data_IF_673827491257
#
_entry.id   IF_673827491257
#
_cell.length_a   1.000
_cell.length_b   1.000
_cell.length_c   1.000
_cell.angle_alpha   90.00
_cell.angle_beta   90.00
_cell.angle_gamma   90.00
#
_symmetry.space_group_name_H-M   'P 1'
#
loop_
_entity.id
_entity.type
_entity.pdbx_description
1 polymer ?
#
# COMPACT_ATOMS: atom_id res chain seq x y z
N UNK A 1 28.10 18.98 -7.39
CA UNK A 1 27.39 18.08 -6.56
C UNK A 1 26.18 18.27 -6.47
N UNK A 2 24.61 17.84 -7.11
CA UNK A 2 23.32 18.52 -7.15
C UNK A 2 22.61 17.96 -6.12
N UNK A 3 22.05 18.75 -5.44
CA UNK A 3 20.79 18.63 -4.58
C UNK A 3 19.53 18.44 -4.41
N UNK A 4 18.78 17.37 -5.00
CA UNK A 4 17.49 17.42 -5.05
C UNK A 4 16.35 17.15 -4.23
N UNK A 5 15.51 17.91 -4.11
CA UNK A 5 14.50 17.83 -2.98
C UNK A 5 12.81 17.63 -3.30
N UNK A 6 12.37 16.26 -2.96
CA UNK A 6 10.95 15.93 -3.39
C UNK A 6 10.75 14.94 -3.10
N UNK A 7 9.58 14.28 -3.10
CA UNK A 7 8.69 12.90 -2.45
C UNK A 7 8.84 11.94 -3.22
N UNK A 8 9.67 11.71 -4.41
CA UNK A 8 10.43 11.04 -5.22
C UNK A 8 9.31 9.93 -5.12
N UNK A 9 7.67 10.21 -5.17
CA UNK A 9 6.87 9.39 -5.42
C UNK A 9 6.15 8.23 -6.68
N UNK A 10 7.58 7.93 -7.59
CA UNK A 10 7.35 7.24 -8.54
C UNK A 10 8.94 6.81 -9.16
N UNK A 11 8.33 5.46 -9.62
CA UNK A 11 9.48 4.48 -10.06
C UNK A 11 10.50 5.14 -11.30
N UNK A 12 9.59 6.25 -12.58
CA UNK A 12 10.43 6.94 -13.34
C UNK A 12 11.54 7.61 -12.55
N UNK A 13 11.74 8.46 -11.63
CA UNK A 13 13.28 8.89 -10.84
C UNK A 13 14.51 7.69 -10.61
N UNK A 14 13.66 6.67 -10.65
CA UNK A 14 15.37 5.83 -10.05
C UNK A 14 15.15 4.50 -10.99
N UNK A 15 14.15 4.01 -12.30
CA UNK A 15 13.78 2.89 -13.07
C UNK A 15 15.41 2.56 -13.77
N UNK A 16 15.98 3.70 -13.92
CA UNK A 16 17.56 2.85 -14.29
C UNK A 16 18.63 2.53 -13.63
N UNK A 17 18.40 2.92 -12.38
CA UNK A 17 18.90 2.55 -11.11
C UNK A 17 18.25 1.59 -10.25
N UNK A 18 17.20 0.63 -10.57
CA UNK A 18 16.41 -0.16 -9.72
C UNK A 18 16.95 -1.09 -9.06
N UNK A 19 18.26 -1.85 -9.78
CA UNK A 19 18.79 -2.57 -8.57
C UNK A 19 19.69 -2.12 -7.28
N UNK A 20 20.28 -0.50 -7.69
CA UNK A 20 21.08 0.12 -7.27
C UNK A 20 20.14 0.79 -5.80
N UNK A 21 18.79 0.37 -6.26
CA UNK A 21 18.25 1.53 -5.03
C UNK A 21 17.95 0.12 -4.23
N UNK A 22 17.46 -1.04 -4.68
CA UNK A 22 16.96 -2.44 -4.03
C UNK A 22 18.11 -2.85 -3.46
N UNK A 23 19.27 -2.56 -3.37
CA UNK A 23 20.36 -2.87 -2.94
C UNK A 23 20.61 -1.98 -1.52
N UNK A 24 20.35 -0.53 -2.08
CA UNK A 24 20.66 0.48 -0.67
C UNK A 24 19.47 0.01 0.29
N UNK A 25 18.49 -0.31 0.32
CA UNK A 25 17.03 -0.72 1.11
C UNK A 25 17.34 -2.05 1.27
N UNK A 26 18.56 -2.72 1.28
CA UNK A 26 18.61 -4.01 2.03
C UNK A 26 18.43 -3.98 3.23
N UNK A 27 17.24 -4.83 3.94
CA UNK A 27 17.53 -5.05 5.51
C UNK A 27 18.61 -5.60 6.08
N UNK A 28 19.15 -4.88 7.14
CA UNK A 28 20.86 -5.66 7.72
C UNK A 28 20.59 -6.01 9.56
N UNK A 29 19.32 -5.28 9.13
CA UNK A 29 19.35 -5.95 11.15
C UNK A 29 18.42 -7.53 11.08
N UNK A 30 18.10 -8.54 11.87
CA UNK A 30 17.71 -9.21 12.87
C UNK A 30 16.08 -8.66 12.47
N UNK A 31 15.09 -9.36 12.18
CA UNK A 31 13.98 -9.24 12.48
C UNK A 31 13.69 -9.67 14.05
N UNK A 32 12.62 -8.82 14.46
CA UNK A 32 12.17 -9.07 15.91
C UNK A 32 11.50 -10.49 15.92
N UNK A 33 11.35 -10.96 17.26
CA UNK A 33 10.46 -12.73 17.37
C UNK A 33 9.73 -12.50 16.56
N UNK A 34 8.55 -11.66 16.90
CA UNK A 34 7.48 -11.68 16.67
C UNK A 34 7.01 -11.32 15.12
N UNK A 35 7.88 -10.52 14.41
CA UNK A 35 7.90 -10.03 13.21
C UNK A 35 8.86 -11.71 12.22
N UNK A 36 9.29 -12.19 12.86
CA UNK A 36 9.95 -13.54 12.54
C UNK A 36 9.05 -14.72 12.13
N UNK A 37 8.18 -14.86 13.45
CA UNK A 37 6.83 -15.96 13.27
C UNK A 37 6.22 -15.15 12.34
N UNK A 38 5.68 -14.14 11.77
CA UNK A 38 5.23 -14.28 11.01
C UNK A 38 5.64 -14.20 9.45
N UNK A 39 6.74 -13.40 9.34
CA UNK A 39 7.66 -14.37 8.13
C UNK A 39 7.49 -15.22 8.10
N UNK A 40 7.31 -16.45 9.03
CA UNK A 40 7.53 -17.95 8.26
C UNK A 40 6.12 -18.40 8.39
N UNK A 41 5.20 -17.73 8.02
CA UNK A 41 3.80 -18.12 8.05
C UNK A 41 3.61 -17.69 6.18
N UNK A 42 4.76 -16.71 5.75
CA UNK A 42 4.32 -16.36 4.59
C UNK A 42 4.71 -17.43 3.68
N UNK A 43 3.73 -17.12 2.36
CA UNK A 43 3.89 -18.29 1.39
C UNK A 43 3.60 -17.28 0.12
N UNK A 44 3.38 -18.47 -0.98
CA UNK A 44 3.16 -17.46 -2.39
C UNK A 44 2.14 -17.17 -2.23
N UNK A 45 0.81 -17.72 -1.71
CA UNK A 45 -0.64 -16.93 -1.98
C UNK A 45 -0.66 -15.36 -1.11
N UNK A 46 0.17 -15.61 -0.16
CA UNK A 46 0.16 -14.58 0.39
C UNK A 46 0.11 -12.99 0.39
N UNK A 47 -1.01 -12.33 0.71
CA UNK A 47 -0.94 -10.89 0.51
C UNK A 47 -0.74 -10.04 1.12
N UNK A 48 -0.06 -8.83 0.98
CA UNK A 48 0.39 -7.89 1.94
C UNK A 48 -1.02 -7.16 1.68
N UNK A 49 -2.08 -7.10 2.50
CA UNK A 49 -3.17 -6.03 2.37
C UNK A 49 -2.98 -4.89 3.26
N UNK A 50 -2.96 -3.74 3.15
CA UNK A 50 -2.32 -2.15 3.83
C UNK A 50 -3.80 -1.31 3.98
N UNK A 51 -4.13 -1.04 4.70
CA UNK A 51 -5.30 0.12 4.86
C UNK A 51 -4.34 1.59 6.04
N UNK A 52 -4.30 2.16 5.42
CA UNK A 52 -4.33 3.30 6.00
C UNK A 52 -5.37 4.38 6.12
N UNK A 53 -5.37 4.64 7.56
CA UNK A 53 -6.76 5.19 8.23
C UNK A 53 -6.50 6.55 8.74
N UNK A 54 -6.09 6.54 9.94
CA UNK A 54 -5.66 7.76 10.78
C UNK A 54 -5.30 8.35 10.71
N UNK A 55 -4.32 9.28 10.06
CA UNK A 55 -3.97 10.69 9.71
C UNK A 55 -4.71 11.24 8.24
N UNK A 56 -5.22 10.15 7.64
CA UNK A 56 -5.88 10.63 6.53
C UNK A 56 -6.98 10.41 6.35
N UNK A 57 -7.85 10.32 7.20
CA UNK A 57 -9.48 10.90 8.01
C UNK A 57 -9.80 12.00 7.18
N UNK A 58 -9.02 12.98 8.42
CA UNK A 58 -9.11 14.34 8.15
C UNK A 58 -8.32 15.49 7.34
N UNK A 59 -7.76 14.72 5.90
CA UNK A 59 -6.81 15.15 5.49
C UNK A 59 -8.00 15.21 3.81
N UNK A 60 -8.62 15.68 3.45
CA UNK A 60 -9.46 16.09 2.01
C UNK A 60 -8.40 15.52 1.25
N UNK A 61 -7.14 15.84 1.11
CA UNK A 61 -6.22 15.03 0.15
C UNK A 61 -5.61 13.98 -0.04
N UNK A 62 -5.86 13.24 0.92
CA UNK A 62 -5.22 11.70 1.00
C UNK A 62 -6.57 10.92 1.40
N UNK A 63 -7.55 11.08 2.09
CA UNK A 63 -8.32 10.01 2.24
C UNK A 63 -9.60 10.14 0.62
N UNK A 64 -9.26 9.34 0.13
CA UNK A 64 -9.99 9.42 -1.18
C UNK A 64 -9.88 7.45 -1.69
N UNK A 65 -9.80 6.44 -0.01
CA UNK A 65 -10.05 4.89 -0.67
C UNK A 65 -11.12 4.60 0.08
N UNK A 66 -12.16 4.22 -0.72
CA UNK A 66 -13.72 3.67 0.20
C UNK A 66 -12.99 2.40 0.87
N UNK A 67 -13.93 2.06 1.82
CA UNK A 67 -14.30 0.53 1.88
C UNK A 67 -14.40 -0.22 0.77
N UNK A 68 -15.28 -0.11 -0.41
CA UNK A 68 -15.65 -0.77 -1.23
C UNK A 68 -14.06 -0.61 -2.35
N UNK A 69 -13.39 -0.03 -2.23
CA UNK A 69 -12.19 0.18 -2.61
C UNK A 69 -11.23 -1.69 -2.29
N UNK A 70 -11.32 -1.62 -0.96
CA UNK A 70 -10.85 -2.53 -0.53
C UNK A 70 -11.23 -3.71 -0.65
N UNK A 71 -12.74 -3.97 -0.96
CA UNK A 71 -13.93 -4.98 -1.29
C UNK A 71 -13.57 -5.53 -2.24
N UNK A 72 -13.81 -4.75 -3.20
CA UNK A 72 -13.47 -4.80 -5.00
C UNK A 72 -11.79 -5.56 -5.11
N UNK A 73 -11.66 -4.83 -4.53
CA UNK A 73 -9.82 -5.38 -4.50
C UNK A 73 -9.51 -6.89 -4.33
N UNK A 74 -9.70 -7.32 -3.05
CA UNK A 74 -9.95 -8.62 -2.67
C UNK A 74 -10.42 -9.57 -3.84
N UNK A 75 -11.93 -9.46 -4.40
CA UNK A 75 -12.28 -9.96 -5.53
C UNK A 75 -11.64 -10.53 -6.10
N UNK A 76 -10.85 -8.67 -6.65
CA UNK A 76 -10.28 -8.70 -8.07
C UNK A 76 -8.56 -10.04 -7.58
N UNK A 77 -8.10 -9.75 -6.31
CA UNK A 77 -7.33 -10.72 -6.00
C UNK A 77 -7.43 -11.98 -6.18
N UNK A 78 -8.52 -12.34 -5.92
CA UNK A 78 -8.93 -13.52 -5.71
C UNK A 78 -9.16 -14.18 -7.18
N UNK A 79 -9.35 -13.32 -8.36
CA UNK A 79 -8.97 -13.89 -9.31
C UNK A 79 -7.65 -14.30 -9.65
N UNK A 80 -6.81 -13.98 -9.24
CA UNK A 80 -5.44 -14.26 -9.80
C UNK A 80 -4.43 -15.24 -8.69
N UNK A 81 -4.80 -14.60 -7.47
CA UNK A 81 -4.23 -15.82 -6.81
C UNK A 81 -5.40 -16.70 -6.15
N UNK A 82 -5.08 -18.13 -6.34
CA UNK A 82 -5.88 -18.97 -5.76
C UNK A 82 -5.69 -19.09 -3.91
N UNK A 83 -6.91 -19.67 -3.41
CA UNK A 83 -6.52 -20.30 -1.95
C UNK A 83 -5.87 -18.64 -1.53
N UNK A 84 -5.56 -17.43 -1.79
CA UNK A 84 -4.98 -16.52 -0.97
C UNK A 84 -5.55 -16.11 0.55
N UNK A 85 -4.78 -15.61 1.32
CA UNK A 85 -4.52 -15.02 2.67
C UNK A 85 -3.80 -13.76 2.90
N UNK A 86 -4.61 -13.23 3.93
CA UNK A 86 -4.17 -11.60 3.80
C UNK A 86 -3.66 -11.15 5.14
N UNK A 87 -2.23 -10.99 4.98
CA UNK A 87 -1.34 -10.51 5.99
C UNK A 87 -1.69 -8.85 5.86
N UNK A 88 -2.34 -8.29 7.33
CA UNK A 88 -3.47 -7.04 7.04
C UNK A 88 -2.55 -6.23 7.94
N UNK A 89 -2.08 -5.49 6.86
CA UNK A 89 -1.25 -4.08 7.93
C UNK A 89 -2.02 -2.93 8.07
N UNK A 90 -2.09 -2.35 8.94
CA UNK A 90 -2.65 -0.99 9.29
C UNK A 90 -2.33 -0.27 10.77
N UNK A 91 -3.24 0.98 10.70
CA UNK A 91 -2.80 2.01 11.54
C UNK A 91 -4.29 2.11 12.94
N UNK A 92 -5.19 1.24 12.25
CA UNK A 92 -6.00 1.36 12.87
C UNK A 92 -7.19 0.25 13.03
N UNK A 93 -6.20 -0.83 13.70
CA UNK A 93 -7.04 -2.67 13.72
C UNK A 93 -7.89 -2.73 13.75
N UNK A 94 -8.36 -2.76 15.27
CA UNK A 94 -9.47 -2.23 15.65
C UNK A 94 -11.27 -1.79 14.85
N UNK A 95 -10.63 -0.87 14.11
CA UNK A 95 -11.90 -0.57 13.21
C UNK A 95 -11.59 -1.25 12.22
N UNK A 96 -10.38 -1.69 11.64
CA UNK A 96 -10.64 -2.57 10.60
C UNK A 96 -11.82 -4.15 11.08
N UNK A 97 -11.16 -4.36 11.85
CA UNK A 97 -12.28 -5.90 12.87
C UNK A 97 -13.56 -5.60 12.87
N UNK A 98 -13.87 -4.09 13.22
CA UNK A 98 -15.44 -3.78 13.47
C UNK A 98 -15.98 -3.37 12.00
N UNK A 99 -15.36 -3.12 10.74
CA UNK A 99 -15.88 -2.78 9.87
C UNK A 99 -15.77 -3.04 8.47
N UNK A 100 -14.82 -3.73 8.39
CA UNK A 100 -14.24 -5.12 7.27
C UNK A 100 -14.70 -6.17 7.50
N UNK A 101 -15.27 -7.08 7.25
CA UNK A 101 -15.28 -8.66 6.67
C UNK A 101 -14.97 -9.23 5.75
N UNK A 102 -13.78 -10.12 6.37
CA UNK A 102 -12.97 -10.99 5.19
C UNK A 102 -13.75 -12.44 5.14
N UNK A 103 -13.99 -12.75 4.01
CA UNK A 103 -14.54 -14.05 3.57
C UNK A 103 -13.23 -14.65 3.48
N UNK A 104 -11.70 -14.61 3.52
CA UNK A 104 -10.33 -15.22 3.51
C UNK A 104 -9.92 -15.07 4.24
N UNK A 105 -8.51 -16.46 4.78
CA UNK A 105 -7.72 -16.72 5.80
C UNK A 105 -7.28 -15.20 5.70
N UNK A 106 -6.79 -14.95 6.90
CA UNK A 106 -6.55 -13.26 7.37
C UNK A 106 -5.16 -13.42 8.50
N UNK A 107 -4.26 -12.82 8.76
CA UNK A 107 -3.42 -12.32 9.74
C UNK A 107 -3.27 -10.99 10.12
N UNK A 108 -3.71 -10.83 11.37
CA UNK A 108 -3.26 -9.35 11.21
C UNK A 108 -1.94 -8.95 12.22
N UNK A 109 -1.06 -8.37 11.38
CA UNK A 109 0.73 -7.61 12.20
C UNK A 109 -0.13 -7.05 13.17
N UNK A 110 0.17 -7.43 14.48
CA UNK A 110 0.06 -7.18 15.66
C UNK A 110 1.39 -7.41 16.52
N UNK A 111 1.85 -6.31 17.68
CA UNK A 111 2.78 -6.95 18.24
C UNK A 111 4.12 -6.64 17.71
N UNK A 112 4.07 -6.23 16.68
CA UNK A 112 5.39 -5.67 15.67
C UNK A 112 4.98 -4.25 15.58
N UNK A 113 6.18 -3.76 16.68
CA UNK A 113 6.22 -2.54 16.22
C UNK A 113 7.45 -1.47 16.03
N UNK A 114 8.13 -2.28 15.11
CA UNK A 114 9.83 -1.28 14.56
C UNK A 114 8.54 -1.51 13.00
N UNK A 115 8.69 -0.43 12.59
CA UNK A 115 8.29 0.22 11.26
C UNK A 115 9.04 -0.16 10.11
N UNK A 116 9.99 -0.91 10.46
CA UNK A 116 10.88 -1.42 9.32
C UNK A 116 10.50 -3.21 9.14
N UNK A 117 10.31 -3.82 10.29
CA UNK A 117 9.38 -4.72 10.36
C UNK A 117 8.28 -5.06 9.80
N UNK A 118 7.72 -3.69 9.80
CA UNK A 118 6.61 -4.04 8.96
C UNK A 118 6.74 -4.11 7.40
N UNK A 119 7.64 -2.87 7.00
CA UNK A 119 8.16 -2.79 5.56
C UNK A 119 8.61 -4.50 5.10
N UNK A 120 9.75 -4.97 5.75
CA UNK A 120 10.43 -5.77 5.52
C UNK A 120 9.16 -7.50 5.46
N UNK A 121 8.11 -7.16 6.34
CA UNK A 121 7.28 -8.17 6.06
C UNK A 121 6.02 -8.18 4.65
N UNK A 122 5.89 -6.78 4.39
CA UNK A 122 5.27 -6.58 3.14
C UNK A 122 6.35 -6.83 1.86
N UNK A 123 7.61 -6.52 2.37
CA UNK A 123 8.52 -7.14 1.19
C UNK A 123 8.74 -8.51 0.90
N UNK A 124 8.56 -9.35 1.73
CA UNK A 124 8.43 -10.72 1.57
C UNK A 124 7.18 -11.38 0.71
N UNK A 125 6.02 -10.75 0.74
CA UNK A 125 4.52 -11.00 0.04
C UNK A 125 5.47 -10.64 -1.52
N UNK A 126 4.14 -11.64 -2.23
CA UNK A 126 4.72 -11.39 -3.57
C UNK A 126 3.38 -10.90 -4.34
N UNK A 127 1.90 -10.75 -3.79
CA UNK A 127 0.82 -9.56 -3.83
C UNK A 127 0.56 -8.97 -3.22
N UNK A 128 0.16 -7.81 -3.61
CA UNK A 128 -0.33 -6.41 -2.65
C UNK A 128 -1.61 -6.07 -3.07
N UNK A 129 -2.10 -5.58 -2.15
CA UNK A 129 -3.67 -4.47 -1.88
C UNK A 129 -3.11 -3.35 -1.23
N UNK A 130 -2.99 -2.15 -1.93
CA UNK A 130 -2.29 -0.89 -1.67
C UNK A 130 -3.01 0.11 -1.12
N UNK A 131 -3.16 1.02 -0.36
CA UNK A 131 -4.05 2.36 -0.40
C UNK A 131 -2.68 3.05 -1.03
N UNK A 132 -3.10 4.76 -1.62
CA UNK A 132 -2.41 5.83 -1.58
C UNK A 132 -1.33 6.03 -0.48
N UNK A 133 -0.49 4.88 0.00
CA UNK A 133 0.38 5.00 0.62
C UNK A 133 1.78 5.25 0.76
N UNK A 134 2.83 6.02 0.32
CA UNK A 134 4.33 5.52 0.14
C UNK A 134 4.41 4.69 0.90
N UNK A 135 4.51 4.50 2.09
CA UNK A 135 5.08 3.24 2.77
C UNK A 135 4.26 1.82 2.27
N UNK A 136 3.29 1.84 1.91
CA UNK A 136 2.64 0.70 1.37
C UNK A 136 3.13 0.62 -0.13
N UNK A 137 3.75 1.43 -0.82
CA UNK A 137 4.31 1.68 -2.46
C UNK A 137 5.76 1.09 -1.79
N UNK A 138 6.55 1.57 -1.43
CA UNK A 138 7.58 0.79 -1.23
C UNK A 138 7.75 -0.66 -0.81
N UNK A 139 6.92 -0.61 0.06
CA UNK A 139 6.58 -2.18 0.26
C UNK A 139 6.55 -3.50 -0.30
N UNK A 140 5.42 -2.92 -1.56
CA UNK A 140 5.33 -3.63 -3.16
C UNK A 140 6.70 -3.39 -3.92
N UNK A 141 7.17 -2.01 -4.23
CA UNK A 141 8.11 -2.32 -5.21
C UNK A 141 9.18 -3.26 -4.51
N UNK A 142 9.63 -2.89 -3.17
CA UNK A 142 10.54 -4.07 -2.97
C UNK A 142 10.48 -5.31 -3.17
N UNK A 143 9.28 -5.50 -3.04
CA UNK A 143 9.20 -7.12 -3.03
C UNK A 143 9.47 -7.95 -4.30
N UNK A 144 9.44 -7.41 -5.53
CA UNK A 144 9.12 -7.67 -6.63
C UNK A 144 8.07 -8.40 -7.05
N UNK A 145 6.69 -7.24 -7.02
CA UNK A 145 5.63 -8.43 -7.05
C UNK A 145 5.36 -9.03 -8.15
N UNK A 146 4.33 -10.31 -7.85
CA UNK A 146 3.28 -10.38 -9.12
C UNK A 146 2.57 -9.74 -9.35
N UNK A 147 1.65 -9.48 -8.18
CA UNK A 147 0.62 -9.04 -8.68
C UNK A 147 0.35 -7.78 -7.51
N UNK A 148 0.00 -6.42 -7.98
CA UNK A 148 -0.80 -5.08 -7.31
C UNK A 148 -1.76 -4.53 -7.72
N UNK A 149 -2.69 -4.46 -6.78
CA UNK A 149 -3.67 -3.73 -6.88
C UNK A 149 -3.66 -2.75 -5.78
N UNK A 150 -3.61 -1.13 -6.43
CA UNK A 150 -3.70 0.08 -6.30
C UNK A 150 -5.06 0.80 -6.40
N UNK A 151 -5.25 2.05 -5.30
CA UNK A 151 -6.09 2.78 -6.46
C UNK A 151 -6.02 3.40 -7.87
N UNK A 152 -6.82 3.92 -8.49
CA UNK A 152 -6.59 4.61 -9.81
C UNK A 152 -6.24 5.98 -9.12
N UNK A 153 -6.70 7.23 -8.06
CA UNK A 153 -6.39 8.01 -7.61
C UNK A 153 -5.04 7.85 -6.96
N UNK A 154 -4.36 8.72 -6.57
CA UNK A 154 -3.00 9.06 -5.02
C UNK A 154 -3.39 10.02 -4.66
N UNK A 155 -3.80 11.15 -5.22
CA UNK A 155 -4.47 11.75 -3.99
C UNK A 155 -5.97 12.54 -4.60
N UNK A 156 -6.72 13.29 -4.04
CA UNK A 156 -8.07 13.65 -4.62
C UNK A 156 -7.75 14.48 -6.05
N UNK A 157 -9.31 14.04 -6.78
CA UNK A 157 -9.14 15.37 -7.89
C UNK A 157 -9.78 16.16 -8.18
N UNK A 158 -10.28 16.52 -6.69
CA UNK A 158 -10.65 17.72 -6.50
C UNK A 158 -9.90 19.11 -6.65
N UNK A 159 -10.03 20.26 -7.70
CA UNK A 159 -9.24 20.81 -8.32
C UNK A 159 -9.04 22.09 -6.99
N UNK A 160 -10.62 22.43 -6.76
CA UNK A 160 -10.23 23.23 -5.13
C UNK A 160 -9.38 22.90 -4.40
N UNK A 161 -9.06 21.88 -3.75
CA UNK A 161 -8.13 21.50 -2.75
C UNK A 161 -6.79 21.29 -3.13
N UNK A 162 -6.44 21.30 -4.50
CA UNK A 162 -5.78 20.87 -5.29
C UNK A 162 -4.84 22.33 -5.10
N UNK A 163 -5.60 23.86 -5.10
CA UNK A 163 -5.26 25.05 -5.58
C UNK A 163 -5.07 25.36 -3.76
N UNK A 164 -5.93 24.85 -2.98
CA UNK A 164 -5.90 25.47 -2.14
C UNK A 164 -4.30 24.89 -0.79
N UNK A 165 -4.05 23.65 -1.15
CA UNK A 165 -3.17 23.25 -0.48
C UNK A 165 -1.33 23.45 -1.31
N UNK A 166 -1.50 23.28 -2.76
CA UNK A 166 -0.05 23.63 -3.64
C UNK A 166 -0.58 24.72 -4.40
N UNK A 167 -1.36 25.74 -4.68
CA UNK A 167 -1.56 27.05 -5.36
C UNK A 167 -1.91 26.43 -6.88
N UNK A 168 -1.99 25.18 -7.02
CA UNK A 168 -1.67 24.58 -8.59
C UNK A 168 -2.04 23.07 -8.67
N UNK A 169 -3.00 22.49 -9.88
CA UNK A 169 -2.94 21.33 -9.99
C UNK A 169 -1.86 20.33 -10.11
N UNK A 170 -2.02 19.24 -9.57
CA UNK A 170 -0.35 18.25 -9.28
C UNK A 170 -1.04 17.07 -9.25
N UNK A 171 -0.52 16.65 -10.86
CA UNK A 171 -0.06 15.59 -11.52
C UNK A 171 -0.04 14.03 -10.67
N UNK A 172 -0.74 13.95 -10.73
CA UNK A 172 -0.33 12.18 -9.92
C UNK A 172 -0.50 10.96 -10.45
N UNK A 173 -0.67 10.75 -11.82
CA UNK A 173 -0.75 9.36 -12.53
C UNK A 173 0.63 8.21 -12.96
N UNK A 174 1.36 9.19 -12.63
CA UNK A 174 2.70 8.81 -12.87
C UNK A 174 3.40 8.07 -11.12
N UNK A 175 2.04 8.29 -10.13
CA UNK A 175 3.02 7.37 -8.77
C UNK A 175 2.56 5.95 -9.31
N UNK A 176 1.94 5.52 -9.51
CA UNK A 176 1.40 3.92 -9.91
C UNK A 176 1.89 3.59 -10.94
N UNK A 177 3.08 2.62 -10.68
CA UNK A 177 3.56 1.61 -12.16
C UNK A 177 2.45 1.08 -13.09
N UNK A 178 3.05 1.26 -13.93
CA UNK A 178 1.72 0.58 -15.17
C UNK A 178 1.98 -0.92 -15.24
N UNK A 179 2.73 -1.82 -14.56
CA UNK A 179 2.50 -2.84 -14.44
C UNK A 179 1.39 -3.37 -13.41
N UNK A 180 1.03 -2.55 -12.35
CA UNK A 180 0.02 -2.52 -11.21
C UNK A 180 -1.16 -2.43 -11.64
N UNK A 181 -2.16 -3.14 -11.15
CA UNK A 181 -3.63 -3.42 -11.61
C UNK A 181 -3.72 -1.84 -10.37
N UNK A 182 -4.76 -0.90 -11.81
CA UNK A 182 -5.37 0.23 -11.13
C UNK A 182 -7.27 -0.04 -10.93
N UNK A 183 -7.43 0.01 -9.97
CA UNK A 183 -8.94 -0.20 -9.63
C UNK A 183 -9.49 1.22 -8.90
N UNK A 184 -10.90 2.14 -9.09
CA UNK A 184 -11.40 2.88 -8.62
C UNK A 184 -11.31 3.05 -7.18
N UNK A 185 -10.43 4.05 -6.49
CA UNK A 185 -10.53 4.54 -5.32
C UNK A 185 -11.90 4.36 -4.67
N UNK A 186 -12.82 4.80 -5.49
CA UNK A 186 -14.07 5.26 -5.04
C UNK A 186 -14.85 5.23 -5.92
N UNK A 187 -16.65 4.83 -6.04
CA UNK A 187 -17.53 5.35 -6.89
C UNK A 187 -18.42 6.47 -6.50
N UNK A 188 -19.03 6.62 -7.63
CA UNK A 188 -20.46 7.62 -6.98
C UNK A 188 -21.13 7.05 -5.79
N UNK A 189 -21.46 7.72 -4.66
CA UNK A 189 -22.17 7.60 -3.70
C UNK A 189 -21.73 6.77 -2.74
N UNK A 190 -20.10 6.24 -3.23
CA UNK A 190 -19.61 5.14 -1.79
C UNK A 190 -19.42 6.33 -0.55
N UNK A 191 -19.11 6.04 0.46
CA UNK A 191 -18.50 7.30 1.46
C UNK A 191 -17.28 6.92 1.93
N UNK A 192 -16.56 7.91 2.22
CA UNK A 192 -15.03 8.15 2.71
C UNK A 192 -15.13 6.86 3.98
N UNK A 193 -13.76 6.60 4.24
CA UNK A 193 -13.48 5.56 5.50
C UNK A 193 -13.35 6.62 6.40
#
# INVERSE_FOLDING_TARGET
>A
RSYVEGYFSTQQFFEDAATEVRTAFQFVNPMSSNAQEIADSINENTVAFSIRRGDFLDNPLHNICSIEYFKRAIEKMKSSVPNLNLLVFSDEVDWIESNLKFDVPHLFVNGVEDHMNHMRLMALCKHHIIPNSTFSWWGAWLSKPKTVIAPDLWITDDESIHLKEFGHWVETGHTVPNEWFRIPSRLEGESMM
#
